data_IF_859603940040
#
_entry.id   IF_859603940040
#
_cell.length_a   1.000
_cell.length_b   1.000
_cell.length_c   1.000
_cell.angle_alpha   90.00
_cell.angle_beta   90.00
_cell.angle_gamma   90.00
#
_symmetry.space_group_name_H-M   'P 1'
#
loop_
_entity.id
_entity.type
_entity.pdbx_description
1 polymer ?
#
# COMPACT_ATOMS: atom_id res chain seq x y z
N UNK A 1 10.31 17.92 -5.29
CA UNK A 1 9.04 17.53 -5.04
C UNK A 1 9.08 15.76 -4.98
N UNK A 2 9.25 15.04 -3.74
CA UNK A 2 9.21 13.86 -3.64
C UNK A 2 7.69 12.86 -4.29
N UNK A 3 7.76 12.07 -5.32
CA UNK A 3 6.79 11.28 -5.94
C UNK A 3 6.50 10.35 -5.01
N UNK A 4 5.48 10.68 -4.25
CA UNK A 4 4.75 9.07 -3.23
C UNK A 4 4.59 8.45 -4.25
N UNK A 5 3.83 8.17 -5.74
CA UNK A 5 3.41 7.02 -6.66
C UNK A 5 4.56 6.26 -6.69
N UNK A 6 5.87 6.67 -7.25
CA UNK A 6 6.59 6.69 -7.83
C UNK A 6 7.66 5.65 -6.41
N UNK A 7 8.05 6.38 -5.52
CA UNK A 7 8.40 5.79 -4.53
C UNK A 7 7.76 4.21 -4.19
N UNK A 8 6.40 4.33 -3.99
CA UNK A 8 6.01 3.17 -3.40
C UNK A 8 5.84 2.24 -4.55
N UNK A 9 5.44 2.67 -5.47
CA UNK A 9 5.47 1.46 -6.55
C UNK A 9 7.02 0.65 -6.47
N UNK A 10 8.19 1.67 -6.33
CA UNK A 10 9.25 0.49 -6.62
C UNK A 10 9.87 0.17 -5.26
N UNK A 11 8.97 0.57 -4.15
CA UNK A 11 9.34 -0.10 -2.78
C UNK A 11 8.42 -2.03 -2.72
N UNK A 12 7.13 -1.26 -3.11
CA UNK A 12 5.82 -2.83 -3.82
C UNK A 12 6.91 -3.54 -4.81
N UNK A 13 7.52 -3.16 -5.81
CA UNK A 13 8.04 -3.73 -7.11
C UNK A 13 9.58 -4.25 -6.87
N UNK A 14 10.01 -3.86 -5.78
CA UNK A 14 11.22 -4.24 -5.29
C UNK A 14 10.83 -5.44 -3.65
N UNK A 15 9.36 -5.58 -3.33
CA UNK A 15 9.03 -6.60 -2.18
C UNK A 15 9.62 -5.83 -0.86
N UNK A 16 10.04 -4.85 -0.75
CA UNK A 16 9.94 -3.91 0.37
C UNK A 16 8.56 -3.80 0.70
N UNK A 17 8.43 -3.77 2.27
CA UNK A 17 7.45 -3.08 3.05
C UNK A 17 7.52 -2.09 3.32
N UNK A 18 6.33 -1.45 3.54
CA UNK A 18 5.54 0.17 3.78
C UNK A 18 4.25 0.22 5.12
N UNK A 19 5.17 0.93 5.44
CA UNK A 19 4.37 1.68 6.23
C UNK A 19 3.89 3.05 5.78
N UNK A 20 2.79 3.03 5.86
CA UNK A 20 1.85 4.59 5.88
C UNK A 20 0.67 5.15 6.04
N UNK A 21 0.27 6.04 5.82
CA UNK A 21 -0.90 6.59 6.54
C UNK A 21 -1.78 7.23 5.70
N UNK A 22 -2.97 7.30 5.26
CA UNK A 22 -4.00 8.18 4.69
C UNK A 22 -5.20 7.99 5.33
N UNK A 23 -5.93 9.29 5.46
CA UNK A 23 -7.13 9.48 6.09
C UNK A 23 -7.49 9.49 7.60
N UNK A 24 -6.25 9.46 7.95
CA UNK A 24 -5.77 9.56 9.52
C UNK A 24 -5.81 7.69 10.05
N UNK A 25 -5.85 7.25 9.21
CA UNK A 25 -5.45 5.34 9.70
C UNK A 25 -3.82 5.22 8.75
N UNK A 26 -3.62 3.88 9.88
CA UNK A 26 -2.50 3.43 9.45
C UNK A 26 -2.39 2.18 8.55
N UNK A 27 -1.36 2.15 7.74
CA UNK A 27 -1.48 0.74 6.81
C UNK A 27 0.25 0.39 6.69
N UNK A 28 -0.40 -0.28 6.41
CA UNK A 28 1.08 -1.76 6.48
C UNK A 28 1.12 -2.39 5.10
N UNK A 29 1.38 -2.48 4.00
CA UNK A 29 2.12 -3.47 2.67
C UNK A 29 2.96 -4.21 3.04
N UNK A 30 2.85 -5.67 2.68
CA UNK A 30 3.58 -6.61 3.01
C UNK A 30 3.31 -7.58 2.41
N UNK A 31 4.06 -8.88 2.21
CA UNK A 31 3.95 -9.91 1.37
C UNK A 31 4.72 -11.37 2.33
N UNK A 32 3.49 -12.07 2.03
CA UNK A 32 4.21 -13.43 2.50
C UNK A 32 4.75 -14.40 1.77
N UNK A 33 4.82 -14.25 0.49
CA UNK A 33 5.29 -14.97 -0.93
C UNK A 33 5.01 -14.08 -1.97
N UNK A 34 5.62 -14.85 -3.13
CA UNK A 34 5.49 -13.80 -4.30
C UNK A 34 4.52 -13.58 -5.00
N UNK A 35 3.46 -14.39 -4.45
CA UNK A 35 1.91 -14.58 -4.76
C UNK A 35 0.77 -14.52 -3.72
N UNK A 36 1.49 -13.62 -2.50
CA UNK A 36 0.31 -13.55 -1.62
C UNK A 36 1.18 -12.04 -1.20
N UNK A 37 0.02 -11.15 -1.57
CA UNK A 37 0.69 -9.67 -1.13
C UNK A 37 -0.44 -8.92 -0.38
N UNK A 38 -0.31 -8.23 0.50
CA UNK A 38 -1.11 -7.64 1.24
C UNK A 38 -0.85 -5.87 1.79
N UNK A 39 -2.31 -5.28 1.72
CA UNK A 39 -1.99 -4.20 2.94
C UNK A 39 -3.51 -4.55 3.95
N UNK A 40 -2.63 -4.34 5.00
CA UNK A 40 -3.18 -4.30 6.31
C UNK A 40 -3.68 -3.10 7.33
N UNK A 41 -4.88 -2.71 7.74
CA UNK A 41 -5.10 -1.51 8.40
C UNK A 41 -5.29 -1.49 9.52
N UNK A 42 -4.22 -0.93 10.66
CA UNK A 42 -4.40 -1.30 11.71
C UNK A 42 -5.41 -0.44 12.42
N UNK A 43 -6.40 0.40 12.05
CA UNK A 43 -7.43 1.07 12.98
C UNK A 43 -8.53 -0.15 12.47
N UNK A 44 -9.10 -1.06 11.30
CA UNK A 44 -10.13 -1.72 11.45
C UNK A 44 -9.44 -3.42 11.36
N UNK A 45 -8.04 -3.30 11.58
CA UNK A 45 -7.99 -5.07 11.34
C UNK A 45 -8.06 -5.70 10.24
N UNK A 46 -8.58 -5.22 9.30
CA UNK A 46 -8.82 -5.50 8.01
C UNK A 46 -7.71 -6.02 7.03
N UNK A 47 -7.81 -6.77 6.58
CA UNK A 47 -6.50 -7.39 5.23
C UNK A 47 -7.42 -7.72 3.81
N UNK A 48 -6.76 -6.52 3.47
CA UNK A 48 -6.83 -6.88 1.68
C UNK A 48 -5.74 -7.65 0.88
N UNK A 49 -6.14 -8.83 0.08
CA UNK A 49 -5.12 -9.84 -0.41
C UNK A 49 -5.35 -9.70 -1.68
N UNK A 50 -3.88 -9.68 -2.69
CA UNK A 50 -3.23 -9.97 -3.73
C UNK A 50 -2.98 -10.85 -4.45
N UNK A 51 -2.79 -11.43 -5.23
CA UNK A 51 -1.86 -12.45 -6.18
C UNK A 51 -0.57 -11.97 -6.64
N UNK A 52 -0.76 -10.72 -6.77
CA UNK A 52 0.39 -10.09 -7.10
C UNK A 52 0.80 -8.50 -6.50
N UNK A 53 2.03 -7.69 -6.82
CA UNK A 53 2.44 -7.00 -6.28
C UNK A 53 1.45 -5.62 -7.74
N UNK A 54 1.01 -5.90 -9.05
CA UNK A 54 0.71 -5.53 -9.50
C UNK A 54 -0.86 -4.98 -9.57
N UNK A 55 -1.59 -6.70 -8.98
CA UNK A 55 -2.65 -6.42 -8.74
C UNK A 55 -2.80 -5.53 -7.49
N UNK A 56 -2.31 -5.46 -6.39
CA UNK A 56 -2.23 -4.61 -5.55
C UNK A 56 -1.98 -3.61 -5.78
N UNK A 57 -1.55 -2.83 -6.84
CA UNK A 57 -0.81 -1.35 -6.94
C UNK A 57 -2.04 -0.81 -7.72
N UNK A 58 -3.22 -1.49 -8.48
CA UNK A 58 -3.86 -1.83 -9.50
C UNK A 58 -5.55 -1.09 -8.81
N UNK A 59 -5.66 -2.43 -7.36
CA UNK A 59 -7.09 -2.56 -6.51
C UNK A 59 -6.85 -2.48 -5.55
N UNK A 60 -5.83 -2.48 -4.86
CA UNK A 60 -6.24 -1.51 -3.67
C UNK A 60 -6.86 -0.88 -2.78
N UNK A 61 -7.82 -0.65 -2.16
CA UNK A 61 -8.86 0.48 -2.10
C UNK A 61 -8.88 0.93 -0.09
N UNK A 62 -8.82 2.61 0.13
CA UNK A 62 -8.76 2.87 1.18
C UNK A 62 -10.12 4.05 1.08
N UNK A 63 -10.70 3.44 2.20
CA UNK A 63 -12.17 4.01 2.59
C UNK A 63 -13.13 4.44 1.27
N UNK A 64 -12.85 2.84 0.46
CA UNK A 64 -14.18 2.93 -0.67
C UNK A 64 -13.40 3.54 -1.79
N UNK A 65 -12.06 4.75 -2.01
CA UNK A 65 -11.47 5.04 -3.25
C UNK A 65 -10.28 4.01 -3.49
N UNK A 66 -10.11 3.89 -4.78
CA UNK A 66 -8.89 3.20 -5.40
C UNK A 66 -7.74 3.87 -5.20
N UNK A 67 -6.57 3.00 -4.57
CA UNK A 67 -4.98 3.53 -4.64
C UNK A 67 -4.87 4.65 -5.42
N UNK A 68 -4.89 4.51 -6.64
CA UNK A 68 -4.75 5.58 -7.60
C UNK A 68 -5.53 6.78 -7.88
N UNK A 69 -6.38 6.77 -7.17
CA UNK A 69 -7.41 7.70 -7.26
C UNK A 69 -6.77 9.19 -5.83
N UNK A 70 -5.71 8.08 -5.05
CA UNK A 70 -5.32 9.11 -3.74
C UNK A 70 -4.07 9.02 -3.32
N UNK A 71 -3.26 9.25 -4.40
CA UNK A 71 -1.50 9.49 -4.23
C UNK A 71 -1.50 10.75 -3.71
N UNK A 72 -1.55 11.62 -3.93
CA UNK A 72 -1.84 13.44 -3.09
C UNK A 72 -1.87 12.85 -1.77
N UNK A 73 -2.51 12.18 -1.28
CA UNK A 73 -3.25 12.50 0.30
C UNK A 73 -2.51 10.69 0.82
N UNK A 74 -1.60 9.88 0.29
CA UNK A 74 -0.46 9.13 1.04
C UNK A 74 0.56 9.95 1.35
N UNK A 75 0.56 9.56 2.97
CA UNK A 75 1.40 9.64 4.02
C UNK A 75 2.56 8.13 3.72
N UNK A 76 4.02 7.89 3.01
CA UNK A 76 5.02 7.43 3.24
C UNK A 76 5.45 7.52 4.96
N UNK A 77 5.37 6.36 5.87
CA UNK A 77 6.19 6.67 6.96
C UNK A 77 7.14 6.13 7.09
N UNK A 78 7.74 4.86 6.51
CA UNK A 78 8.51 3.96 6.51
C UNK A 78 8.43 3.09 5.08
N UNK A 79 10.16 3.19 4.67
CA UNK A 79 10.35 1.68 3.77
C UNK A 79 11.41 0.56 4.22
N UNK A 80 11.27 -0.44 4.77
CA UNK A 80 11.94 -1.54 5.15
C UNK A 80 13.02 -2.25 4.02
#
# INVERSE_FOLDING_TARGET
MKDTKTEFYQAVSCGQEIEFSYNGKHYFESRDSNNDWYIYCEESKEKQRFISSNELLLHAKFADKNINDIWEDIIIDYIL
#
